data_IF_256697669823
#
_entry.id   IF_256697669823
#
_cell.length_a   1.000
_cell.length_b   1.000
_cell.length_c   1.000
_cell.angle_alpha   90.00
_cell.angle_beta   90.00
_cell.angle_gamma   90.00
#
_symmetry.space_group_name_H-M   'P 1'
#
loop_
_entity.id
_entity.type
_entity.pdbx_description
1 polymer ?
#
# COMPACT_ATOMS: atom_id res chain seq x y z
N UNK A 1 1.91 16.64 -11.62
CA UNK A 1 2.33 15.26 -11.22
C UNK A 1 2.71 14.98 -12.26
N UNK A 2 4.33 14.14 -12.73
CA UNK A 2 5.20 13.41 -13.28
C UNK A 2 4.12 12.22 -14.40
N UNK A 3 4.55 12.07 -15.16
CA UNK A 3 3.83 10.70 -16.14
C UNK A 3 4.22 9.37 -15.34
N UNK A 4 5.45 9.58 -14.56
CA UNK A 4 5.82 8.28 -13.77
C UNK A 4 4.62 7.98 -12.49
N UNK A 5 3.75 9.13 -11.71
CA UNK A 5 3.29 9.12 -10.54
C UNK A 5 2.03 8.65 -11.23
N UNK A 6 1.54 9.24 -12.49
CA UNK A 6 -0.04 9.12 -12.90
C UNK A 6 -0.29 7.48 -13.55
N UNK A 7 0.85 6.84 -13.99
CA UNK A 7 1.06 5.45 -14.75
C UNK A 7 0.86 4.56 -13.43
N UNK A 8 2.33 4.74 -11.94
CA UNK A 8 1.97 4.19 -10.88
C UNK A 8 0.94 4.02 -10.82
N UNK A 9 -0.27 5.12 -10.11
CA UNK A 9 -1.56 5.04 -9.83
C UNK A 9 -2.84 4.17 -10.83
N UNK A 10 -2.20 3.88 -11.92
CA UNK A 10 -3.10 3.20 -12.62
C UNK A 10 -3.17 2.09 -12.92
N UNK A 11 -1.59 1.40 -12.47
CA UNK A 11 -1.45 0.10 -12.68
C UNK A 11 -2.00 -0.11 -10.95
N UNK A 12 -1.32 0.91 -9.52
CA UNK A 12 -1.89 0.01 -8.61
C UNK A 12 -3.48 0.17 -8.48
N UNK A 13 -4.67 0.60 -9.01
CA UNK A 13 -5.94 0.70 -9.27
C UNK A 13 -6.32 -0.35 -9.84
N UNK A 14 -5.79 -0.67 -11.44
CA UNK A 14 -5.87 -2.08 -11.66
C UNK A 14 -5.53 -3.28 -11.13
N UNK A 15 -4.35 -3.61 -10.56
CA UNK A 15 -3.87 -4.52 -9.92
C UNK A 15 -4.72 -4.63 -8.80
N UNK A 16 -5.49 -3.56 -7.47
CA UNK A 16 -5.85 -3.36 -6.31
C UNK A 16 -7.20 -4.09 -6.52
N UNK A 17 -7.50 -3.55 -7.93
CA UNK A 17 -9.23 -3.59 -8.27
C UNK A 17 -8.99 -5.50 -8.50
N UNK A 18 -8.11 -5.78 -9.36
CA UNK A 18 -8.46 -7.44 -9.44
C UNK A 18 -8.61 -8.21 -8.15
N UNK A 19 -7.02 -7.73 -7.47
CA UNK A 19 -6.74 -8.10 -5.99
C UNK A 19 -7.94 -8.16 -4.79
N UNK A 20 -8.90 -6.96 -4.91
CA UNK A 20 -9.79 -6.87 -4.59
C UNK A 20 -10.79 -8.16 -4.84
N UNK A 21 -11.29 -7.72 -6.14
CA UNK A 21 -12.38 -8.79 -6.67
C UNK A 21 -12.31 -10.25 -5.96
N UNK A 22 -10.73 -10.75 -5.92
CA UNK A 22 -10.47 -11.97 -5.98
C UNK A 22 -10.51 -12.49 -4.32
N UNK A 23 -10.14 -11.04 -3.90
CA UNK A 23 -9.78 -11.48 -2.20
C UNK A 23 -11.80 -11.59 -1.14
N UNK A 24 -12.62 -10.83 -2.28
CA UNK A 24 -14.16 -10.55 -1.56
C UNK A 24 -14.64 -11.59 -2.46
N UNK A 25 -14.74 -12.12 -3.41
CA UNK A 25 -15.01 -13.20 -3.83
C UNK A 25 -14.60 -14.64 -2.61
N UNK A 26 -13.33 -14.56 -2.40
CA UNK A 26 -13.43 -15.38 -1.45
C UNK A 26 -13.65 -15.84 -0.33
N UNK A 27 -13.61 -14.54 0.01
CA UNK A 27 -14.27 -13.85 1.75
C UNK A 27 -16.03 -13.95 1.24
N UNK A 28 -16.65 -14.32 0.77
CA UNK A 28 -17.54 -14.12 0.47
C UNK A 28 -18.21 -15.57 0.43
N UNK A 29 -17.59 -16.63 -0.74
CA UNK A 29 -17.33 -17.84 -0.95
C UNK A 29 -17.36 -18.58 0.57
N UNK A 30 -16.16 -18.08 1.03
CA UNK A 30 -15.70 -19.39 2.68
C UNK A 30 -16.80 -18.99 3.42
N UNK A 31 -17.54 -17.84 3.75
CA UNK A 31 -18.27 -17.64 4.85
C UNK A 31 -19.94 -18.22 4.13
N UNK A 32 -20.10 -18.57 3.25
CA UNK A 32 -21.34 -19.05 2.89
C UNK A 32 -21.19 -20.47 2.63
N UNK A 33 -20.03 -20.99 2.45
CA UNK A 33 -19.28 -22.46 2.14
C UNK A 33 -19.51 -23.34 3.41
N UNK A 34 -19.57 -22.21 4.68
CA UNK A 34 -18.69 -22.91 5.74
C UNK A 34 -20.18 -22.39 6.97
N UNK A 35 -21.26 -21.86 6.33
CA UNK A 35 -22.10 -21.41 7.53
C UNK A 35 -21.53 -20.23 8.65
N UNK A 36 -20.74 -19.75 7.97
CA UNK A 36 -19.94 -18.54 9.30
C UNK A 36 -21.00 -17.56 9.54
N UNK A 37 -21.89 -17.46 10.54
CA UNK A 37 -22.20 -16.93 11.54
C UNK A 37 -21.42 -15.70 12.45
N UNK A 38 -21.89 -14.27 13.02
CA UNK A 38 -21.09 -13.85 13.70
C UNK A 38 -21.18 -13.98 15.11
N UNK A 39 -22.46 -15.09 15.37
CA UNK A 39 -22.94 -15.39 16.78
C UNK A 39 -22.37 -16.66 17.29
N UNK A 40 -21.31 -17.48 16.50
CA UNK A 40 -21.01 -18.67 16.97
C UNK A 40 -19.44 -18.64 17.56
N UNK A 41 -19.67 -18.04 18.80
CA UNK A 41 -18.00 -17.86 19.34
C UNK A 41 -17.48 -19.22 19.90
N UNK A 42 -17.80 -19.98 20.24
CA UNK A 42 -18.39 -21.48 20.26
C UNK A 42 -17.77 -22.47 19.87
N UNK A 43 -16.33 -22.78 19.46
CA UNK A 43 -15.74 -23.29 18.49
C UNK A 43 -15.80 -25.08 18.96
N UNK A 44 -16.35 -26.24 18.79
CA UNK A 44 -16.68 -27.65 18.99
C UNK A 44 -15.62 -28.41 18.66
N UNK A 45 -15.20 -27.72 17.32
CA UNK A 45 -13.38 -28.32 16.64
C UNK A 45 -12.61 -27.64 16.40
N UNK A 46 -11.25 -28.54 16.36
CA UNK A 46 -9.99 -27.78 15.85
C UNK A 46 -10.18 -27.56 14.56
N UNK A 47 -10.81 -28.10 13.78
CA UNK A 47 -11.48 -27.57 12.29
C UNK A 47 -11.79 -26.45 11.99
N UNK A 48 -13.19 -26.43 13.11
CA UNK A 48 -13.65 -25.13 12.89
C UNK A 48 -12.82 -23.69 13.49
N UNK A 49 -12.20 -23.60 14.62
CA UNK A 49 -11.37 -22.98 14.53
C UNK A 49 -10.59 -22.64 13.65
N UNK A 50 -9.69 -23.35 12.74
CA UNK A 50 -8.80 -22.98 11.76
C UNK A 50 -9.75 -22.18 10.89
N UNK A 51 -10.93 -22.57 10.20
CA UNK A 51 -11.69 -21.96 9.53
C UNK A 51 -12.16 -20.56 9.67
N UNK A 52 -12.59 -20.71 11.16
CA UNK A 52 -13.15 -19.34 11.25
C UNK A 52 -11.79 -18.23 11.56
N UNK A 53 -10.56 -18.40 12.13
CA UNK A 53 -9.40 -17.79 12.32
C UNK A 53 -8.90 -17.39 11.06
N UNK A 54 -8.70 -18.07 9.82
CA UNK A 54 -8.48 -17.62 8.74
C UNK A 54 -9.39 -16.70 7.77
N UNK A 55 -10.94 -17.31 7.69
CA UNK A 55 -12.04 -16.43 7.33
C UNK A 55 -11.68 -14.96 7.88
N UNK A 56 -11.75 -14.92 9.45
CA UNK A 56 -11.39 -13.65 9.73
C UNK A 56 -10.10 -12.78 9.79
N UNK A 57 -8.96 -13.24 9.23
CA UNK A 57 -7.82 -12.83 8.51
C UNK A 57 -7.66 -12.63 7.26
N UNK A 58 -8.29 -13.19 6.50
CA UNK A 58 -8.99 -13.26 5.08
C UNK A 58 -9.96 -11.78 4.83
N UNK A 59 -10.52 -11.66 5.58
CA UNK A 59 -11.66 -10.44 6.45
C UNK A 59 -10.47 -9.48 6.55
N UNK A 60 -9.83 -9.18 7.30
CA UNK A 60 -9.19 -8.38 8.03
C UNK A 60 -8.52 -7.86 6.41
N UNK A 61 -7.70 -8.90 5.86
CA UNK A 61 -7.06 -8.39 4.49
C UNK A 61 -7.62 -7.41 3.94
N UNK A 62 -8.49 -8.59 3.12
CA UNK A 62 -9.94 -7.86 2.20
C UNK A 62 -10.25 -6.42 2.69
N UNK A 63 -10.75 -6.40 3.64
CA UNK A 63 -11.03 -4.39 4.26
C UNK A 63 -10.18 -3.96 3.76
N UNK A 64 -8.85 -4.24 4.37
CA UNK A 64 -7.81 -3.24 3.79
C UNK A 64 -7.19 -3.23 2.37
N UNK A 65 -7.43 -3.97 1.53
CA UNK A 65 -6.96 -4.01 0.37
C UNK A 65 -8.06 -3.14 -0.51
N UNK A 66 -9.51 -3.36 -0.47
CA UNK A 66 -10.54 -2.23 -0.88
C UNK A 66 -10.39 -1.09 -0.65
N UNK A 67 -10.51 -0.96 0.84
CA UNK A 67 -9.89 0.44 1.55
C UNK A 67 -8.35 1.40 0.63
N UNK A 68 -7.42 1.16 0.36
CA UNK A 68 -6.60 1.47 0.03
C UNK A 68 -6.71 1.37 -2.00
N UNK A 69 -7.53 0.62 -2.40
CA UNK A 69 -8.25 0.18 -3.43
C UNK A 69 -8.97 1.71 -3.67
N UNK A 70 -10.04 1.76 -3.28
CA UNK A 70 -10.97 3.04 -3.14
C UNK A 70 -10.32 4.25 -2.85
N UNK A 71 -8.84 4.26 -1.92
CA UNK A 71 -8.22 5.74 -2.01
C UNK A 71 -7.68 5.60 -2.91
N UNK A 72 -7.23 4.78 -3.83
CA UNK A 72 -6.30 5.30 -4.50
C UNK A 72 -7.09 5.41 -5.94
N UNK A 73 -8.34 4.82 -6.21
CA UNK A 73 -9.10 5.79 -7.13
C UNK A 73 -9.60 7.35 -7.00
N UNK A 74 -10.56 7.36 -5.35
CA UNK A 74 -10.27 8.62 -5.49
C UNK A 74 -8.88 9.80 -5.16
N UNK A 75 -7.86 9.47 -5.54
CA UNK A 75 -6.70 10.25 -5.93
C UNK A 75 -6.85 10.17 -7.23
N UNK A 76 -7.12 9.44 -8.31
CA UNK A 76 -7.18 9.55 -9.35
C UNK A 76 -8.41 10.45 -10.12
N UNK A 77 -9.72 10.01 -9.42
CA UNK A 77 -10.94 10.81 -10.28
C UNK A 77 -11.50 11.67 -9.33
N UNK A 78 -11.20 11.98 -8.36
CA UNK A 78 -11.54 13.07 -7.55
C UNK A 78 -10.81 14.39 -7.07
N UNK A 79 -9.65 13.90 -7.75
CA UNK A 79 -8.21 14.86 -7.61
C UNK A 79 -8.59 15.47 -6.11
N UNK A 80 -8.90 15.09 -5.13
CA UNK A 80 -9.09 15.50 -3.40
C UNK A 80 -7.33 15.73 -3.02
N UNK A 81 -6.75 14.76 -3.54
CA UNK A 81 -5.09 14.27 -2.81
C UNK A 81 -4.29 14.93 -3.95
N UNK A 82 -3.29 16.08 -3.69
CA UNK A 82 -2.49 16.74 -4.27
C UNK A 82 -1.25 16.28 -3.96
N UNK A 83 -1.59 15.59 -2.64
CA UNK A 83 -0.05 14.91 -2.02
C UNK A 83 -0.50 13.32 -2.02
N UNK A 84 0.82 12.82 -2.53
CA UNK A 84 1.06 11.70 -2.79
C UNK A 84 1.53 10.77 -1.42
N UNK A 85 0.31 9.74 -1.06
CA UNK A 85 0.07 9.38 0.61
C UNK A 85 0.94 7.47 0.19
N UNK A 86 2.39 8.02 -0.37
CA UNK A 86 3.57 6.70 -0.54
C UNK A 86 3.45 5.99 0.71
N UNK A 87 3.56 6.28 2.16
CA UNK A 87 3.81 5.00 3.15
C UNK A 87 2.44 4.88 3.48
N UNK A 88 0.81 5.36 3.41
CA UNK A 88 0.24 4.66 3.86
C UNK A 88 -0.64 3.63 2.65
N UNK A 89 -0.62 3.86 1.30
CA UNK A 89 -0.10 2.94 0.49
C UNK A 89 0.40 1.65 0.17
N UNK A 90 1.83 2.18 0.85
CA UNK A 90 2.95 0.86 0.58
C UNK A 90 2.47 0.23 2.19
N UNK A 91 2.31 0.48 3.16
CA UNK A 91 2.29 -0.20 4.42
C UNK A 91 0.93 -1.05 4.60
N UNK A 92 -0.22 0.04 3.49
CA UNK A 92 -1.61 -1.22 3.70
C UNK A 92 -1.72 -2.30 2.61
N UNK A 93 -0.89 -2.19 1.75
CA UNK A 93 -0.96 -3.39 0.51
C UNK A 93 0.16 -4.23 1.12
N UNK A 94 0.81 -4.11 2.41
CA UNK A 94 1.77 -5.17 2.88
C UNK A 94 1.15 -6.16 4.09
N UNK A 95 0.17 -4.97 4.58
CA UNK A 95 -0.65 -5.45 6.02
C UNK A 95 -1.34 -6.27 5.18
N UNK A 96 -2.34 -5.91 3.79
CA UNK A 96 -3.03 -7.04 3.48
C UNK A 96 -2.75 -8.46 2.92
N UNK A 97 -1.53 -8.20 2.34
CA UNK A 97 -0.56 -9.19 1.75
C UNK A 97 -0.18 -10.05 3.15
N UNK A 98 0.30 -9.70 4.39
CA UNK A 98 0.09 -10.41 5.26
C UNK A 98 -0.57 -11.15 5.78
N UNK A 99 -1.86 -10.19 6.27
CA UNK A 99 -3.02 -10.93 6.47
C UNK A 99 -3.47 -12.25 5.91
N UNK A 100 -3.76 -11.73 4.22
CA UNK A 100 -4.41 -12.75 3.38
C UNK A 100 -2.89 -13.97 3.25
N UNK A 101 -2.04 -13.77 3.03
CA UNK A 101 -0.74 -14.58 3.41
C UNK A 101 -0.41 -15.56 4.05
N UNK A 102 -0.69 -14.80 5.61
CA UNK A 102 -1.11 -15.85 6.78
C UNK A 102 -2.15 -16.46 6.62
N UNK A 103 -3.18 -16.54 6.07
CA UNK A 103 -4.54 -17.20 6.37
C UNK A 103 -3.92 -18.12 5.17
N UNK A 104 -3.88 -17.78 4.28
CA UNK A 104 -3.40 -19.04 3.28
C UNK A 104 -2.90 -19.72 3.74
N UNK A 105 -1.72 -19.60 4.62
CA UNK A 105 -0.83 -20.65 5.02
C UNK A 105 -1.22 -21.23 5.99
N UNK A 106 -2.09 -20.75 7.06
CA UNK A 106 -2.85 -21.75 7.85
C UNK A 106 -3.94 -22.37 7.63
N UNK A 107 -5.05 -22.04 6.53
CA UNK A 107 -6.01 -22.72 6.11
C UNK A 107 -5.20 -23.91 5.01
N UNK A 108 -3.88 -23.65 4.12
CA UNK A 108 -3.56 -24.81 3.53
C UNK A 108 -2.65 -25.73 4.42
N UNK A 109 -2.39 -25.28 5.24
CA UNK A 109 -0.77 -26.21 5.82
C UNK A 109 -2.45 -26.99 6.85
N UNK A 110 -3.14 -26.89 7.43
CA UNK A 110 -4.04 -27.34 8.68
C UNK A 110 -5.13 -28.05 7.79
N UNK A 111 -5.87 -27.64 6.64
CA UNK A 111 -7.19 -27.87 5.56
C UNK A 111 -6.14 -28.50 4.51
N UNK A 112 -5.25 -29.00 4.20
CA UNK A 112 -4.77 -29.37 2.95
C UNK A 112 -5.73 -30.51 2.17
N UNK A 113 -6.71 -31.46 3.21
CA UNK A 113 -7.42 -32.46 2.63
C UNK A 113 -9.04 -31.49 1.87
N UNK A 114 -9.35 -30.24 2.33
CA UNK A 114 -10.01 -29.81 2.10
C UNK A 114 -10.22 -27.93 1.35
N UNK A 115 -9.16 -28.18 0.60
CA UNK A 115 -8.84 -26.99 -0.40
C UNK A 115 -9.59 -26.72 -1.61
N UNK A 116 -10.72 -26.29 -1.71
CA UNK A 116 -11.53 -25.70 -2.62
C UNK A 116 -11.13 -24.81 -3.55
N UNK A 117 -11.68 -24.33 -4.76
CA UNK A 117 -11.15 -23.19 -5.29
C UNK A 117 -11.27 -22.00 -4.39
N UNK A 118 -12.25 -21.66 -4.11
CA UNK A 118 -11.84 -20.14 -3.14
C UNK A 118 -10.69 -19.98 -2.84
N UNK A 119 -10.30 -21.31 -2.26
CA UNK A 119 -8.63 -20.61 -1.64
C UNK A 119 -7.90 -20.45 -2.61
N UNK A 120 -7.77 -21.17 -3.91
CA UNK A 120 -6.80 -20.39 -4.60
C UNK A 120 -7.27 -18.91 -5.18
N UNK A 121 -8.56 -18.36 -5.39
CA UNK A 121 -8.63 -16.81 -5.52
C UNK A 121 -8.35 -16.00 -4.32
N UNK A 122 -8.21 -16.31 -3.23
CA UNK A 122 -7.92 -15.97 -1.76
C UNK A 122 -6.00 -15.71 -1.94
N UNK A 123 -5.61 -16.82 -2.67
CA UNK A 123 -3.78 -16.64 -2.78
C UNK A 123 -3.94 -15.95 -3.96
N UNK A 124 -4.44 -16.14 -4.86
CA UNK A 124 -4.32 -15.25 -6.37
C UNK A 124 -4.29 -13.73 -5.56
N UNK A 125 -5.33 -13.32 -4.86
CA UNK A 125 -5.80 -12.12 -4.23
C UNK A 125 -4.27 -11.26 -3.25
N UNK A 126 -3.92 -12.40 -2.32
CA UNK A 126 -2.60 -12.17 -1.94
C UNK A 126 -1.67 -11.65 -2.65
N UNK A 127 -1.48 -13.02 -4.14
CA UNK A 127 -0.19 -12.44 -4.89
C UNK A 127 -0.15 -11.39 -6.11
N UNK A 128 -1.56 -10.49 -5.61
CA UNK A 128 -1.55 -9.25 -6.57
C UNK A 128 -1.02 -8.56 -5.85
N UNK A 129 -1.87 -8.42 -3.99
CA UNK A 129 -1.58 -7.76 -3.06
C UNK A 129 0.29 -7.64 -2.90
N UNK A 130 0.78 -8.03 -3.02
CA UNK A 130 1.78 -8.40 -2.77
C UNK A 130 2.84 -7.79 -3.97
N UNK A 131 2.56 -8.16 -5.49
CA UNK A 131 3.06 -7.49 -6.55
C UNK A 131 2.40 -6.00 -6.67
N UNK A 132 1.72 -5.57 -6.05
CA UNK A 132 1.31 -3.95 -5.70
C UNK A 132 2.37 -3.50 -4.65
N UNK A 133 2.39 -3.71 -3.47
CA UNK A 133 3.36 -3.55 -2.35
C UNK A 133 4.17 -3.15 -3.12
N UNK A 134 5.46 -4.66 -3.92
CA UNK A 134 6.29 -4.49 -4.44
C UNK A 134 6.84 -3.58 -5.56
N UNK A 135 5.86 -3.06 -6.29
CA UNK A 135 5.77 -2.18 -7.25
C UNK A 135 5.88 -0.58 -6.50
N UNK A 136 4.89 -0.15 -5.63
CA UNK A 136 4.85 0.57 -4.75
C UNK A 136 6.80 0.77 -4.32
N UNK A 137 7.21 0.11 -3.60
CA UNK A 137 8.27 0.21 -2.57
C UNK A 137 9.45 0.45 -3.81
N UNK A 138 9.67 -0.28 -5.56
CA UNK A 138 10.82 -0.22 -6.24
C UNK A 138 10.28 1.41 -7.00
N UNK A 139 9.01 1.58 -7.09
CA UNK A 139 8.74 2.80 -7.87
C UNK A 139 9.42 3.76 -6.80
N UNK A 140 9.24 4.22 -5.54
CA UNK A 140 10.15 4.92 -4.50
C UNK A 140 11.29 4.59 -4.27
N UNK A 141 12.22 3.12 -4.63
CA UNK A 141 13.40 3.31 -4.40
C UNK A 141 14.21 3.56 -5.67
N UNK A 142 13.69 3.32 -7.04
CA UNK A 142 13.81 4.31 -8.22
C UNK A 142 13.99 5.61 -7.67
N UNK A 143 12.89 6.39 -7.05
CA UNK A 143 12.65 7.90 -7.24
C UNK A 143 13.73 8.36 -6.38
N UNK A 144 13.86 7.74 -5.36
CA UNK A 144 15.05 8.08 -4.35
C UNK A 144 16.65 8.15 -4.95
N UNK A 145 16.75 6.97 -6.17
CA UNK A 145 17.77 6.79 -6.64
C UNK A 145 18.26 7.85 -7.40
N UNK A 146 17.10 8.42 -8.08
CA UNK A 146 16.76 9.13 -9.45
C UNK A 146 17.29 10.86 -8.69
N UNK A 147 16.60 10.82 -7.64
CA UNK A 147 16.90 12.34 -6.75
C UNK A 147 18.38 12.24 -6.23
N UNK A 148 18.99 10.84 -5.70
CA UNK A 148 20.58 11.30 -5.44
C UNK A 148 21.48 11.66 -6.67
N UNK A 149 21.27 11.01 -7.59
CA UNK A 149 21.96 10.86 -8.91
C UNK A 149 22.28 11.59 -10.08
N UNK A 150 20.86 11.85 -10.31
CA UNK A 150 19.92 13.48 -11.11
C UNK A 150 19.32 14.21 -10.66
N UNK A 151 19.93 15.44 -9.67
CA UNK A 151 19.02 16.09 -8.60
C UNK A 151 18.86 17.45 -9.54
N UNK A 152 19.67 17.70 -10.68
CA UNK A 152 19.25 18.80 -11.65
C UNK A 152 17.91 18.39 -12.43
N UNK A 153 17.50 17.02 -12.35
CA UNK A 153 16.60 16.62 -13.43
C UNK A 153 15.30 17.77 -13.23
N UNK A 154 14.39 17.95 -14.17
CA UNK A 154 13.32 18.42 -14.36
C UNK A 154 12.33 17.78 -13.66
N UNK A 155 12.08 16.96 -13.62
CA UNK A 155 11.01 15.50 -13.33
C UNK A 155 10.92 15.84 -11.39
N UNK A 156 12.37 16.50 -10.94
CA UNK A 156 12.32 16.10 -9.74
C UNK A 156 11.91 18.01 -8.89
N UNK A 157 12.12 18.89 -10.00
CA UNK A 157 12.31 20.38 -9.70
C UNK A 157 11.14 21.42 -9.85
N UNK A 158 10.05 20.07 -10.44
CA UNK A 158 8.56 20.88 -9.70
C UNK A 158 8.60 21.79 -8.56
N UNK A 159 8.50 21.14 -7.74
CA UNK A 159 8.78 21.91 -6.45
C UNK A 159 9.30 23.10 -6.06
N UNK A 160 9.48 23.61 -7.04
CA UNK A 160 11.20 24.94 -7.54
C UNK A 160 10.42 26.14 -7.82
N UNK A 161 8.91 26.73 -7.15
CA UNK A 161 8.56 27.73 -6.15
C UNK A 161 8.47 28.17 -5.13
N UNK A 162 9.06 27.17 -4.07
CA UNK A 162 9.18 27.42 -2.81
C UNK A 162 10.41 27.16 -1.71
N UNK A 163 11.53 27.01 -2.52
CA UNK A 163 13.00 26.12 -2.51
C UNK A 163 14.23 27.28 -2.62
N UNK A 164 13.98 27.97 -3.17
CA UNK A 164 14.88 29.68 -4.24
C UNK A 164 15.03 30.49 -3.02
N UNK A 165 14.00 31.41 -3.10
CA UNK A 165 13.64 32.00 -1.87
C UNK A 165 14.41 32.16 -0.78
N UNK A 166 14.30 31.07 0.27
CA UNK A 166 15.06 30.74 1.79
C UNK A 166 16.42 30.58 1.45
N UNK A 167 16.91 29.79 0.69
CA UNK A 167 18.23 29.46 0.46
C UNK A 167 19.17 30.83 -0.18
N UNK A 168 18.83 31.45 -0.62
CA UNK A 168 19.64 32.76 -1.16
C UNK A 168 19.09 33.56 0.11
N UNK A 169 18.48 34.07 0.54
CA UNK A 169 18.23 34.36 1.90
C UNK A 169 19.41 34.82 3.31
N UNK A 170 18.81 32.96 3.10
CA UNK A 170 20.17 32.84 4.24
C UNK A 170 21.77 33.09 3.89
N UNK A 171 22.05 32.49 3.03
CA UNK A 171 23.38 32.90 2.27
C UNK A 171 23.93 34.32 2.47
N UNK A 172 23.12 35.22 1.81
CA UNK A 172 23.12 36.38 1.76
C UNK A 172 23.13 37.41 3.44
N UNK A 173 22.13 37.16 4.26
CA UNK A 173 22.67 37.45 5.72
C UNK A 173 23.38 37.16 6.73
N UNK A 174 24.36 35.82 6.52
CA UNK A 174 24.95 34.67 6.93
C UNK A 174 26.87 35.59 6.52
N UNK A 175 26.79 36.60 5.16
CA UNK A 175 28.01 37.17 4.92
C UNK A 175 27.98 38.46 5.30
N UNK A 176 27.19 39.22 5.83
CA UNK A 176 27.15 40.22 6.88
C UNK A 176 27.18 40.05 7.64
N UNK A 177 27.50 39.20 8.54
CA UNK A 177 27.83 39.19 10.05
C UNK A 177 29.09 38.67 9.99
N UNK A 178 29.91 38.39 9.57
CA UNK A 178 31.36 38.23 9.29
C UNK A 178 32.18 39.17 9.14
N UNK A 179 31.87 40.28 8.27
CA UNK A 179 32.34 40.96 7.62
C UNK A 179 32.06 42.03 9.10
N UNK A 180 31.45 42.32 9.77
CA UNK A 180 31.33 43.42 10.95
C UNK A 180 32.24 43.23 12.04
N UNK A 181 32.17 42.12 12.51
CA UNK A 181 33.04 41.62 13.18
C UNK A 181 34.65 41.60 13.58
N UNK A 182 35.40 41.55 12.05
CA UNK A 182 36.39 42.28 11.89
C UNK A 182 37.38 43.61 12.08
N UNK A 183 36.28 44.43 11.78
CA UNK A 183 36.58 46.11 11.74
C UNK A 183 36.17 46.58 13.13
N UNK A 184 35.57 46.16 14.03
CA UNK A 184 35.18 46.77 15.58
C UNK A 184 36.26 45.99 16.55
N UNK A 185 37.59 45.87 16.89
CA UNK A 185 38.22 45.79 17.78
C UNK A 185 37.67 46.61 18.79
#
# INVERSE_FOLDING_TARGET
MTQLIKLRKWVSLVTGSLSSALSVTNVITMGVSNDITLKDIVVDSEAACVIKSSYGMYTVGTVVEVAVTVFVALTIFVNVMKKDFYYVNLISHAIAFLAIGSASIVFGVKLNTRITWYFWMGLLGGVLAFGNFLYWFCTQMFRRYLKRHHPEDPLFNLDGRRSRTTSVMISRSMTSSWETRIING
#
